data_IF_931560053956
#
_entry.id   IF_931560053956
#
_cell.length_a   1.000
_cell.length_b   1.000
_cell.length_c   1.000
_cell.angle_alpha   90.00
_cell.angle_beta   90.00
_cell.angle_gamma   90.00
#
_symmetry.space_group_name_H-M   'P 1'
#
loop_
_entity.id
_entity.type
_entity.pdbx_description
1 polymer ?
#
# COMPACT_ATOMS: atom_id res chain seq x y z
N UNK A 1 2.53 7.66 -21.25
CA UNK A 1 3.06 6.62 -19.92
C UNK A 1 2.02 6.13 -19.04
N UNK A 2 2.44 5.41 -18.23
CA UNK A 2 1.82 4.72 -17.04
C UNK A 2 2.53 5.03 -15.93
N UNK A 3 1.63 5.62 -14.58
CA UNK A 3 1.79 5.67 -13.45
C UNK A 3 1.18 4.73 -12.65
N UNK A 4 1.71 3.83 -12.83
CA UNK A 4 1.25 2.74 -11.55
C UNK A 4 1.88 2.75 -10.18
N UNK A 5 0.67 2.94 -9.40
CA UNK A 5 1.16 2.81 -7.59
C UNK A 5 0.70 1.91 -7.44
N UNK A 6 1.71 1.27 -6.36
CA UNK A 6 1.54 0.52 -5.35
C UNK A 6 0.07 0.64 -4.07
N UNK A 7 -0.30 -0.26 -4.25
CA UNK A 7 -1.85 0.03 -3.36
C UNK A 7 -1.21 1.14 -2.08
N UNK A 8 -2.17 1.11 -1.09
CA UNK A 8 -1.71 2.48 -0.04
C UNK A 8 -2.25 1.29 0.66
N UNK A 9 -1.53 -0.01 0.58
CA UNK A 9 -1.74 -1.64 2.26
C UNK A 9 -0.97 -0.64 3.88
N UNK A 10 -1.47 -1.59 4.57
CA UNK A 10 -0.26 -1.81 5.68
C UNK A 10 0.93 -2.25 5.29
N UNK A 11 1.46 -1.01 5.78
CA UNK A 11 1.99 0.10 7.15
C UNK A 11 1.13 1.17 6.75
N UNK A 12 0.50 1.77 7.78
CA UNK A 12 -0.23 3.34 7.30
C UNK A 12 1.10 4.32 8.02
N UNK A 13 1.05 5.17 7.26
CA UNK A 13 2.33 6.12 7.31
C UNK A 13 1.76 7.17 8.58
N UNK A 14 0.36 7.69 8.54
CA UNK A 14 0.51 8.43 9.64
C UNK A 14 -0.08 7.85 10.73
N UNK A 15 0.80 9.05 11.81
CA UNK A 15 1.20 8.33 13.42
C UNK A 15 0.27 8.33 14.36
N UNK A 16 -1.51 8.64 14.00
CA UNK A 16 -2.28 8.13 14.40
C UNK A 16 -2.45 6.65 14.27
N UNK A 17 -2.37 5.66 13.35
CA UNK A 17 -2.52 4.51 13.35
C UNK A 17 -1.14 3.76 13.47
N UNK A 18 -0.38 4.47 14.26
CA UNK A 18 1.17 3.89 14.64
C UNK A 18 0.56 2.32 16.09
N UNK A 19 -0.71 2.25 16.60
CA UNK A 19 -1.24 1.09 17.28
C UNK A 19 -1.75 0.15 16.39
N UNK A 20 -1.91 0.14 15.36
CA UNK A 20 -2.11 -0.76 14.54
C UNK A 20 -1.12 -1.25 13.12
N UNK A 21 0.26 -0.20 13.42
CA UNK A 21 1.73 -0.61 12.95
C UNK A 21 2.28 -1.88 13.71
N UNK A 22 2.25 -1.13 15.08
CA UNK A 22 2.66 -1.80 16.73
C UNK A 22 2.65 -3.44 15.93
N UNK A 23 1.09 -3.46 15.91
CA UNK A 23 0.31 -4.95 15.83
C UNK A 23 1.27 -6.28 14.91
N UNK A 24 2.12 -5.65 14.20
CA UNK A 24 2.67 -6.12 12.63
C UNK A 24 4.31 -6.03 13.13
N UNK A 25 4.31 -5.50 13.93
CA UNK A 25 6.35 -5.05 14.12
C UNK A 25 6.88 -6.81 14.24
N UNK A 26 6.17 -7.43 14.41
CA UNK A 26 6.77 -8.81 14.79
C UNK A 26 7.14 -9.87 13.77
N UNK A 27 6.09 -9.77 12.73
CA UNK A 27 5.63 -9.88 11.14
C UNK A 27 7.17 -9.12 10.94
N UNK A 28 6.97 -7.93 10.52
CA UNK A 28 7.69 -7.21 9.63
C UNK A 28 9.00 -7.34 9.77
N UNK A 29 9.74 -7.61 11.44
CA UNK A 29 11.32 -8.26 11.63
C UNK A 29 11.46 -9.42 11.20
N UNK A 30 10.53 -10.50 10.76
CA UNK A 30 10.45 -11.59 10.16
C UNK A 30 10.65 -12.18 9.02
N UNK A 31 10.02 -11.05 8.13
CA UNK A 31 10.24 -10.81 6.47
C UNK A 31 11.74 -10.83 6.60
N UNK A 32 11.89 -9.37 7.45
CA UNK A 32 13.38 -9.11 6.99
C UNK A 32 14.53 -9.89 6.71
N UNK A 33 13.90 -11.33 7.81
CA UNK A 33 14.65 -12.56 7.57
C UNK A 33 14.25 -13.98 6.56
N UNK A 34 13.57 -13.14 5.78
CA UNK A 34 12.00 -14.68 5.27
C UNK A 34 13.41 -15.46 4.36
N UNK A 35 14.11 -16.70 4.54
CA UNK A 35 14.27 -17.36 3.29
C UNK A 35 12.61 -18.31 2.44
N UNK A 36 13.08 -17.88 1.28
CA UNK A 36 11.42 -18.43 0.71
C UNK A 36 11.67 -20.16 0.45
N UNK A 37 12.01 -20.94 1.49
CA UNK A 37 12.53 -22.06 1.00
C UNK A 37 11.11 -22.39 2.07
N UNK A 38 9.59 -22.35 1.74
CA UNK A 38 8.29 -23.17 2.43
C UNK A 38 7.54 -24.12 1.72
N UNK A 39 7.17 -25.19 2.17
CA UNK A 39 6.60 -25.92 1.53
C UNK A 39 5.04 -25.60 1.92
N UNK A 40 4.33 -25.49 0.36
CA UNK A 40 3.36 -24.73 -0.19
C UNK A 40 1.89 -25.33 0.46
N UNK A 41 2.38 -26.93 0.63
CA UNK A 41 1.42 -27.89 1.49
C UNK A 41 1.16 -26.72 2.94
N UNK A 42 2.35 -26.87 3.99
CA UNK A 42 2.19 -26.80 4.48
C UNK A 42 1.70 -25.27 4.82
N UNK A 43 1.62 -24.15 3.96
CA UNK A 43 0.80 -23.05 3.96
C UNK A 43 -0.36 -23.23 4.20
N UNK A 44 -0.72 -24.12 2.81
CA UNK A 44 -2.17 -24.36 2.52
C UNK A 44 -2.92 -24.84 3.74
N UNK A 45 -2.22 -26.03 4.47
CA UNK A 45 -2.64 -26.45 5.57
C UNK A 45 -3.00 -25.31 7.10
N UNK A 46 -2.11 -24.25 7.08
CA UNK A 46 -2.15 -23.35 8.06
C UNK A 46 -3.12 -22.22 7.68
N UNK A 47 -3.94 -22.10 5.93
CA UNK A 47 -4.90 -21.53 6.29
C UNK A 47 -6.00 -22.05 5.90
N UNK A 48 -6.23 -23.22 5.57
CA UNK A 48 -7.54 -24.14 5.97
C UNK A 48 -7.87 -24.59 7.67
N UNK A 49 -6.54 -24.69 8.44
CA UNK A 49 -6.43 -24.32 9.97
C UNK A 49 -7.28 -23.22 10.79
N UNK A 50 -6.48 -22.02 9.82
CA UNK A 50 -6.58 -20.68 10.11
C UNK A 50 -8.77 -20.18 10.03
N UNK A 51 -8.72 -20.92 8.47
CA UNK A 51 -10.07 -20.72 8.18
C UNK A 51 -11.24 -21.55 9.39
N UNK A 52 -10.98 -22.32 9.51
CA UNK A 52 -12.09 -23.23 10.25
C UNK A 52 -12.00 -22.81 11.70
N UNK A 53 -10.88 -21.82 12.06
CA UNK A 53 -10.81 -21.40 13.13
C UNK A 53 -11.22 -19.89 13.72
N UNK A 54 -10.99 -19.21 12.57
CA UNK A 54 -11.77 -18.14 12.65
C UNK A 54 -12.82 -17.56 12.07
N UNK A 55 -13.08 -18.26 10.96
CA UNK A 55 -14.55 -18.19 9.75
C UNK A 55 -14.06 -17.02 9.61
N UNK A 56 -13.15 -16.39 8.56
CA UNK A 56 -12.50 -15.68 7.98
C UNK A 56 -11.68 -15.98 7.16
N UNK A 57 -11.03 -15.85 6.31
CA UNK A 57 -10.16 -15.47 5.06
C UNK A 57 -9.08 -14.25 5.05
N UNK A 58 -7.64 -14.61 5.45
CA UNK A 58 -6.91 -13.90 5.48
C UNK A 58 -5.43 -13.72 4.84
N UNK A 59 -4.69 -13.23 4.09
CA UNK A 59 -3.32 -13.54 3.81
C UNK A 59 -3.15 -11.79 3.70
N UNK A 60 -1.79 -12.33 2.92
CA UNK A 60 -0.97 -10.48 2.79
C UNK A 60 -0.92 -9.50 3.71
N UNK A 61 -1.55 -10.01 5.29
CA UNK A 61 -1.42 -9.10 6.21
C UNK A 61 -1.13 -9.89 7.25
N UNK A 62 -0.32 -9.28 8.47
CA UNK A 62 0.03 -9.91 9.57
C UNK A 62 -1.46 -10.79 10.66
N UNK A 63 -1.45 -11.86 10.82
CA UNK A 63 -2.38 -12.15 11.40
C UNK A 63 -2.91 -11.44 12.50
N UNK A 64 -2.12 -10.36 13.22
CA UNK A 64 -2.56 -9.56 14.90
C UNK A 64 -3.16 -8.81 13.80
N UNK A 65 -2.95 -8.00 12.55
CA UNK A 65 -3.35 -6.64 12.21
C UNK A 65 -4.31 -7.30 11.34
N UNK A 66 -5.02 -8.54 10.99
CA UNK A 66 -5.69 -9.41 10.15
C UNK A 66 -6.92 -9.39 11.00
N UNK A 67 -6.80 -9.81 12.50
CA UNK A 67 -7.95 -9.80 13.88
C UNK A 67 -8.53 -8.62 13.93
N UNK A 68 -7.37 -7.78 14.20
CA UNK A 68 -7.56 -6.17 14.35
C UNK A 68 -8.80 -5.63 13.52
N UNK A 69 -7.95 -6.20 12.15
CA UNK A 69 -9.30 -5.61 10.58
C UNK A 69 -10.25 -6.08 10.71
N UNK A 70 -10.64 -7.31 11.12
CA UNK A 70 -11.88 -7.74 11.13
C UNK A 70 -12.68 -7.47 12.14
N UNK A 71 -11.84 -7.02 13.13
CA UNK A 71 -12.83 -6.22 14.51
C UNK A 71 -12.94 -4.72 14.33
N UNK A 72 -12.32 -3.99 13.82
CA UNK A 72 -12.14 -2.84 13.64
C UNK A 72 -12.56 -2.18 12.18
N UNK A 73 -12.55 -2.65 10.95
CA UNK A 73 -12.86 -2.25 9.61
C UNK A 73 -13.25 -0.70 9.65
N UNK A 74 -14.00 -0.03 10.19
CA UNK A 74 -13.90 1.03 10.10
C UNK A 74 -12.81 2.08 10.05
N UNK A 75 -12.18 2.03 11.13
CA UNK A 75 -10.81 1.96 11.31
C UNK A 75 -9.76 2.20 10.55
N UNK A 76 -9.65 1.22 10.11
CA UNK A 76 -8.47 0.41 9.07
C UNK A 76 -9.17 0.71 7.75
N UNK A 77 -10.39 1.02 7.27
CA UNK A 77 -10.68 1.73 6.41
C UNK A 77 -10.14 3.19 6.16
N UNK A 78 -10.57 4.40 7.21
CA UNK A 78 -10.19 5.41 7.42
C UNK A 78 -8.62 5.60 7.40
N UNK A 79 -7.64 4.19 7.97
CA UNK A 79 -6.54 4.79 7.88
C UNK A 79 -5.55 4.19 6.43
N UNK A 80 -6.56 3.34 5.76
CA UNK A 80 -6.25 3.21 4.15
C UNK A 80 -6.25 4.36 3.51
N UNK A 81 -7.70 5.08 3.87
CA UNK A 81 -8.14 6.25 3.45
C UNK A 81 -7.37 7.20 3.14
N UNK A 82 -6.75 7.50 4.76
CA UNK A 82 -5.40 8.69 4.67
C UNK A 82 -4.13 8.32 4.22
N UNK A 83 -4.09 7.02 4.23
CA UNK A 83 -2.30 6.44 2.98
C UNK A 83 -3.29 7.12 1.44
N UNK A 84 -4.12 6.63 1.15
CA UNK A 84 -4.40 6.87 -0.23
C UNK A 84 -4.58 8.03 -0.61
N UNK A 85 -4.55 9.04 0.02
CA UNK A 85 -4.90 10.51 -0.06
C UNK A 85 -3.61 11.04 -0.14
N UNK A 86 -2.44 10.67 1.13
CA UNK A 86 -0.94 10.72 0.91
C UNK A 86 -0.38 10.52 -0.87
N UNK A 87 -0.79 9.21 -1.09
CA UNK A 87 -0.56 8.97 -2.59
C UNK A 87 -0.84 9.50 -3.44
N UNK A 88 -2.34 9.83 -3.72
CA UNK A 88 -3.10 10.82 -4.31
C UNK A 88 -2.64 11.98 -4.78
N UNK A 89 -1.76 12.47 -3.14
CA UNK A 89 -1.46 13.89 -3.45
C UNK A 89 0.22 13.86 -4.12
N UNK A 90 0.49 13.14 -4.38
CA UNK A 90 2.39 12.42 -5.08
C UNK A 90 2.04 12.38 -6.74
N UNK A 91 0.96 11.55 -6.98
CA UNK A 91 0.28 11.29 -8.12
C UNK A 91 0.10 12.75 -9.04
N UNK A 92 -1.01 13.05 -8.21
CA UNK A 92 -1.57 14.81 -8.87
C UNK A 92 -0.50 15.48 -9.39
N UNK A 93 0.49 15.35 -8.03
CA UNK A 93 2.04 16.35 -8.99
C UNK A 93 2.64 15.89 -10.17
N UNK A 94 2.78 14.51 -10.04
CA UNK A 94 3.67 13.65 -11.03
C UNK A 94 2.43 13.72 -12.52
N UNK A 95 1.03 14.01 -12.02
CA UNK A 95 0.76 13.97 -13.48
C UNK A 95 0.12 15.98 -14.11
N UNK A 96 0.73 17.12 -13.38
CA UNK A 96 0.78 17.86 -14.05
C UNK A 96 2.00 18.43 -14.74
N UNK A 97 3.02 17.54 -14.34
CA UNK A 97 4.29 17.59 -15.31
C UNK A 97 4.71 16.54 -16.26
N UNK A 98 3.49 15.46 -15.87
CA UNK A 98 4.15 14.57 -16.99
C UNK A 98 3.43 15.22 -18.22
N UNK A 99 4.25 15.08 -19.40
CA UNK A 99 4.01 15.19 -20.61
C UNK A 99 3.02 14.64 -21.54
N UNK A 100 2.07 14.62 -22.53
CA UNK A 100 1.27 13.38 -23.49
C UNK A 100 0.30 12.39 -22.36
N UNK A 101 -0.19 11.91 -23.24
CA UNK A 101 -1.31 10.92 -22.71
C UNK A 101 -0.20 9.72 -21.23
N UNK A 102 -0.83 9.93 -19.68
CA UNK A 102 -0.43 9.05 -18.72
C UNK A 102 -2.03 8.29 -18.10
N UNK A 103 -1.60 6.88 -18.13
CA UNK A 103 -2.55 6.33 -17.63
C UNK A 103 -2.38 5.88 -15.75
N UNK A 104 -2.82 6.56 -15.04
CA UNK A 104 -2.81 6.30 -13.58
C UNK A 104 -3.71 4.80 -13.04
N UNK A 105 -3.03 3.95 -12.60
CA UNK A 105 -3.83 2.74 -12.03
C UNK A 105 -2.83 2.23 -10.52
N UNK A 106 -3.32 1.03 -10.33
CA UNK A 106 -3.22 0.06 -9.36
C UNK A 106 -2.86 -0.78 -9.41
N UNK A 107 -2.35 -2.05 -8.47
CA UNK A 107 -1.83 -3.17 -8.91
C UNK A 107 -2.51 -4.34 -8.39
N UNK A 108 -3.48 -4.16 -7.30
CA UNK A 108 -4.54 -4.51 -7.07
C UNK A 108 -5.49 -3.65 -6.02
N UNK A 109 -6.38 -4.09 -5.87
CA UNK A 109 -7.64 -3.67 -4.95
C UNK A 109 -7.49 -4.41 -3.38
N UNK A 110 -8.19 -3.79 -2.66
CA UNK A 110 -8.00 -4.15 -1.05
C UNK A 110 -9.28 -4.79 -0.59
N UNK A 111 -9.53 -6.21 0.13
CA UNK A 111 -10.41 -6.78 0.68
C UNK A 111 -10.72 -6.05 2.11
N UNK A 112 -11.61 -5.60 2.54
CA UNK A 112 -12.30 -5.34 4.23
C UNK A 112 -13.22 -5.84 4.77
N UNK A 113 -13.40 -7.19 4.10
CA UNK A 113 -14.70 -8.20 4.37
C UNK A 113 -15.82 -8.58 3.59
N UNK A 114 -15.52 -8.11 2.41
CA UNK A 114 -16.26 -8.59 1.29
C UNK A 114 -16.63 -10.09 1.01
N UNK A 115 -17.29 -10.80 0.51
CA UNK A 115 -17.41 -12.15 0.33
C UNK A 115 -16.22 -12.94 -0.70
N UNK A 116 -15.97 -13.83 -0.36
CA UNK A 116 -15.30 -14.55 -1.14
C UNK A 116 -15.98 -15.16 -2.70
N UNK A 117 -17.24 -15.20 -2.14
CA UNK A 117 -18.18 -15.20 -3.44
C UNK A 117 -19.56 -15.50 -3.30
N UNK A 118 -20.71 -15.26 -4.10
CA UNK A 118 -22.54 -15.60 -3.64
C UNK A 118 -22.61 -16.42 -3.14
N UNK A 119 -21.68 -17.81 -3.31
CA UNK A 119 -21.96 -19.36 -3.00
C UNK A 119 -21.34 -19.25 -1.61
N UNK A 120 -20.30 -18.81 -1.06
CA UNK A 120 -19.49 -19.41 0.23
C UNK A 120 -19.26 -17.57 0.67
N UNK A 121 -20.08 -17.33 1.32
CA UNK A 121 -20.25 -16.07 1.94
C UNK A 121 -19.12 -15.08 3.17
N UNK A 122 -17.44 -16.13 2.80
CA UNK A 122 -16.68 -16.17 3.85
C UNK A 122 -16.26 -14.54 3.89
N UNK A 123 -15.80 -14.46 4.76
CA UNK A 123 -15.17 -12.46 4.62
C UNK A 123 -13.38 -13.09 4.35
N UNK A 124 -13.11 -12.01 3.08
CA UNK A 124 -11.84 -12.33 2.85
C UNK A 124 -11.12 -10.22 3.12
N UNK A 125 -10.05 -10.66 3.87
CA UNK A 125 -9.44 -9.14 4.44
C UNK A 125 -8.23 -9.63 3.74
N UNK A 126 -7.45 -8.44 3.25
CA UNK A 126 -6.17 -8.23 2.88
C UNK A 126 -5.83 -8.62 1.45
N UNK A 127 -4.99 -8.50 0.61
CA UNK A 127 -4.38 -8.62 -0.69
C UNK A 127 -4.38 -9.99 -0.80
N UNK A 128 -5.08 -11.03 -0.96
CA UNK A 128 -5.40 -12.17 -0.72
C UNK A 128 -4.69 -12.58 -2.70
N UNK A 129 -3.80 -13.45 -2.77
CA UNK A 129 -3.61 -13.93 -4.13
C UNK A 129 -4.32 -15.33 -4.58
N UNK A 130 -4.49 -15.15 -6.44
CA UNK A 130 -5.74 -16.22 -6.37
C UNK A 130 -6.95 -15.94 -6.28
N UNK A 131 -7.31 -14.95 -5.24
CA UNK A 131 -8.57 -14.84 -5.03
C UNK A 131 -9.18 -14.05 -5.71
N UNK A 132 -9.89 -14.00 -6.53
CA UNK A 132 -10.54 -12.81 -7.54
C UNK A 132 -11.87 -12.24 -7.39
N UNK A 133 -12.20 -11.70 -6.23
CA UNK A 133 -13.40 -10.95 -5.66
C UNK A 133 -12.90 -9.08 -6.19
N UNK A 134 -14.21 -8.45 -6.69
CA UNK A 134 -14.19 -7.39 -7.08
C UNK A 134 -13.18 -6.25 -6.29
N UNK A 135 -13.47 -6.37 -4.97
CA UNK A 135 -12.85 -5.68 -4.41
C UNK A 135 -11.06 -5.78 -4.14
N UNK A 136 -10.67 -6.69 -4.70
CA UNK A 136 -9.11 -7.22 -5.02
C UNK A 136 -8.64 -6.56 -7.04
N UNK A 137 -9.83 -6.96 -7.48
CA UNK A 137 -9.33 -6.76 -9.22
C UNK A 137 -9.64 -5.45 -9.74
N UNK A 138 -10.84 -5.12 -9.18
CA UNK A 138 -11.13 -3.44 -9.49
C UNK A 138 -10.51 -2.69 -9.06
N UNK A 139 -9.74 -1.48 -9.89
CA UNK A 139 -8.75 -0.98 -9.55
C UNK A 139 -8.86 0.15 -10.73
N UNK A 140 -8.72 1.66 -10.18
CA UNK A 140 -8.36 2.84 -11.02
C UNK A 140 -7.90 2.34 -11.95
N UNK A 141 -8.80 3.22 -13.28
CA UNK A 141 -8.10 3.42 -14.74
C UNK A 141 -8.30 4.94 -14.93
N UNK A 142 -7.29 5.40 -14.96
CA UNK A 142 -7.58 7.16 -15.24
C UNK A 142 -6.84 7.77 -16.33
N UNK A 143 -7.28 8.27 -17.13
CA UNK A 143 -6.50 8.44 -18.19
C UNK A 143 -6.13 10.49 -18.15
N UNK A 144 -5.06 11.06 -17.90
CA UNK A 144 -4.88 12.12 -18.37
C UNK A 144 -4.10 12.96 -19.40
N UNK A 145 -4.53 13.78 -20.37
CA UNK A 145 -3.75 14.34 -20.97
C UNK A 145 -3.08 15.70 -20.54
N UNK A 146 -1.99 15.78 -21.22
CA UNK A 146 -0.74 16.77 -20.80
C UNK A 146 -0.46 17.82 -22.45
N UNK A 147 -0.68 18.66 -22.68
CA UNK A 147 -0.11 19.21 -23.62
C UNK A 147 1.38 20.20 -23.34
N UNK A 148 2.12 19.91 -22.12
CA UNK A 148 3.06 20.30 -21.28
C UNK A 148 4.76 20.28 -22.64
N UNK A 149 5.14 20.87 -22.84
CA UNK A 149 6.48 20.95 -23.74
C UNK A 149 7.53 20.03 -22.64
N UNK A 150 8.17 19.05 -23.49
CA UNK A 150 9.32 18.54 -22.69
C UNK A 150 10.03 18.65 -22.27
N UNK A 151 10.43 20.03 -22.84
CA UNK A 151 11.76 21.00 -21.85
C UNK A 151 11.77 21.11 -20.94
N UNK A 152 9.99 21.94 -20.85
CA UNK A 152 9.46 22.57 -19.57
C UNK A 152 9.36 21.64 -18.32
N UNK A 153 9.08 20.40 -18.68
CA UNK A 153 8.53 18.76 -17.83
C UNK A 153 10.62 18.57 -17.31
N UNK A 154 11.21 18.82 -18.07
CA UNK A 154 12.54 17.91 -17.51
C UNK A 154 13.52 19.25 -16.98
N UNK A 155 12.97 20.28 -17.04
CA UNK A 155 13.79 21.31 -15.99
C UNK A 155 12.77 21.57 -15.03
N UNK A 156 11.55 21.39 -15.08
CA UNK A 156 10.85 20.88 -13.33
C UNK A 156 11.35 20.48 -12.39
N UNK A 157 11.45 19.13 -13.08
CA UNK A 157 11.87 17.88 -12.73
C UNK A 157 13.63 18.06 -11.70
N UNK A 158 14.29 18.81 -12.58
CA UNK A 158 15.50 18.72 -12.73
C UNK A 158 15.90 20.12 -11.16
N UNK A 159 14.78 20.86 -11.16
CA UNK A 159 14.74 22.26 -10.05
C UNK A 159 14.10 21.33 -8.85
N UNK A 160 13.03 20.56 -8.85
CA UNK A 160 12.38 19.69 -7.43
C UNK A 160 13.47 18.72 -7.11
N UNK A 161 14.17 18.14 -7.97
CA UNK A 161 16.06 16.99 -7.77
C UNK A 161 16.33 18.17 -6.71
N UNK A 162 17.03 18.93 -7.68
CA UNK A 162 18.26 20.22 -6.79
C UNK A 162 17.72 20.72 -5.30
N UNK A 163 16.37 20.53 -5.33
CA UNK A 163 15.46 21.72 -4.24
C UNK A 163 15.64 20.32 -2.69
N UNK A 164 15.04 19.24 -3.17
CA UNK A 164 15.51 17.77 -2.60
C UNK A 164 16.89 17.30 -2.30
N UNK A 165 17.71 17.22 -2.71
CA UNK A 165 19.39 17.81 -2.70
C UNK A 165 19.75 18.33 -1.88
N UNK A 166 19.25 19.76 -2.28
CA UNK A 166 19.84 20.85 -1.41
C UNK A 166 19.21 20.68 0.39
N UNK A 167 18.28 20.49 0.81
CA UNK A 167 16.91 19.98 1.67
C UNK A 167 17.84 19.05 2.32
N UNK A 168 17.88 18.04 2.10
CA UNK A 168 18.75 16.94 2.37
C UNK A 168 20.26 17.05 2.92
N UNK A 169 20.79 17.89 2.17
CA UNK A 169 22.15 17.83 2.37
C UNK A 169 22.28 19.14 4.06
N UNK A 170 21.58 20.57 4.06
CA UNK A 170 21.41 21.34 4.87
C UNK A 170 21.09 20.40 6.28
N UNK A 171 19.94 19.63 6.05
CA UNK A 171 19.06 18.48 7.78
C UNK A 171 20.31 17.95 8.13
N UNK A 172 21.09 17.18 6.78
CA UNK A 172 22.32 16.07 7.39
C UNK A 172 23.77 17.52 8.48
N UNK A 173 23.96 18.66 7.47
CA UNK A 173 24.71 19.53 8.51
C UNK A 173 23.97 19.88 9.72
N UNK A 174 22.67 19.95 9.72
CA UNK A 174 22.06 20.76 10.97
C UNK A 174 21.84 19.47 12.29
N UNK A 175 22.06 18.31 11.61
CA UNK A 175 22.04 17.41 12.56
C UNK A 175 23.42 17.03 13.03
N UNK A 176 24.37 17.20 12.28
CA UNK A 176 25.63 17.15 12.76
C UNK A 176 26.23 18.70 13.86
N UNK A 177 25.55 19.82 13.49
CA UNK A 177 25.50 20.89 14.83
C UNK A 177 24.72 20.77 15.67
N UNK A 178 24.21 19.79 16.34
CA UNK A 178 22.86 19.83 16.89
C UNK A 178 23.38 18.78 18.16
N UNK A 179 24.94 17.75 18.04
CA UNK A 179 25.37 17.20 18.63
C UNK A 179 26.65 17.32 19.17
N UNK A 180 26.97 18.61 19.68
CA UNK A 180 28.01 19.61 20.74
C UNK A 180 27.51 20.18 22.03
#
# INVERSE_FOLDING_TARGET
MIIWFLQSHYPFVNRRFNNINALGRGFMNKALHYNASSNNLLIFIKIVKNLLRKGYLCAGIPDKVCEYTHKNTSEIIKAYIVNLLSVLYHVKKLTEILPRRTVITSDHGEAFGEPLGKLLPLRVYGPLSRIRISSLTQVPYLVVENSVDQKEVLKRALCELTRTVIRESKQVKGYKLKMR
#
